data_IF_423121409783
#
_entry.id   IF_423121409783
#
_cell.length_a   1.000
_cell.length_b   1.000
_cell.length_c   1.000
_cell.angle_alpha   90.00
_cell.angle_beta   90.00
_cell.angle_gamma   90.00
#
_symmetry.space_group_name_H-M   'P 1'
#
loop_
_entity.id
_entity.type
_entity.pdbx_description
1 polymer ?
#
# COMPACT_ATOMS: atom_id res chain seq x y z
N UNK A 1 -15.45 -22.83 -9.42
CA UNK A 1 -14.80 -21.82 -10.54
C UNK A 1 -13.13 -21.90 -9.56
N UNK A 2 -12.08 -22.20 -10.45
CA UNK A 2 -10.70 -21.58 -9.80
C UNK A 2 -10.36 -20.46 -10.54
N UNK A 3 -10.04 -19.79 -9.01
CA UNK A 3 -10.05 -18.43 -8.84
C UNK A 3 -8.39 -18.04 -9.78
N UNK A 4 -8.54 -17.30 -11.12
CA UNK A 4 -7.39 -17.06 -11.91
C UNK A 4 -6.62 -16.31 -11.12
N UNK A 5 -5.11 -16.64 -11.12
CA UNK A 5 -4.06 -16.42 -10.64
C UNK A 5 -3.13 -15.72 -12.06
N UNK A 6 -2.80 -14.46 -12.32
CA UNK A 6 -1.74 -14.27 -13.15
C UNK A 6 -0.37 -14.52 -12.82
N UNK A 7 0.26 -15.18 -13.88
CA UNK A 7 1.39 -16.30 -13.64
C UNK A 7 2.78 -15.05 -13.26
N UNK A 8 2.79 -13.81 -13.68
CA UNK A 8 3.49 -13.04 -12.90
C UNK A 8 3.55 -12.20 -11.61
N UNK A 9 1.98 -12.66 -11.18
CA UNK A 9 2.14 -12.60 -9.73
C UNK A 9 3.30 -13.89 -9.14
N UNK A 10 3.84 -14.55 -9.22
CA UNK A 10 4.34 -15.83 -8.90
C UNK A 10 5.61 -15.66 -8.98
N UNK A 11 6.33 -14.85 -10.44
CA UNK A 11 7.13 -14.37 -10.35
C UNK A 11 7.72 -13.24 -9.73
N UNK A 12 6.96 -12.38 -9.79
CA UNK A 12 7.12 -11.48 -8.96
C UNK A 12 7.77 -11.53 -7.08
N UNK A 13 6.68 -12.48 -6.86
CA UNK A 13 6.82 -13.01 -5.26
C UNK A 13 7.94 -13.66 -5.29
N UNK A 14 8.63 -14.93 -5.76
CA UNK A 14 9.79 -14.94 -6.11
C UNK A 14 11.13 -14.33 -6.51
N UNK A 15 10.71 -12.90 -6.93
CA UNK A 15 11.70 -12.04 -6.88
C UNK A 15 11.77 -11.38 -5.72
N UNK A 16 10.51 -11.07 -4.96
CA UNK A 16 11.04 -11.06 -3.88
C UNK A 16 11.50 -11.38 -2.98
N UNK A 17 11.18 -12.72 -2.61
CA UNK A 17 11.58 -13.75 -1.56
C UNK A 17 13.41 -13.46 -1.66
N UNK A 18 13.68 -13.11 -3.47
CA UNK A 18 14.98 -13.31 -3.59
C UNK A 18 15.86 -12.43 -2.77
N UNK A 19 15.25 -10.88 -3.38
CA UNK A 19 15.72 -9.75 -2.51
C UNK A 19 15.28 -9.77 -1.01
N UNK A 20 14.94 -10.17 -0.33
CA UNK A 20 14.28 -10.11 0.83
C UNK A 20 16.03 -11.05 1.43
N UNK A 21 16.34 -12.13 0.89
CA UNK A 21 17.35 -12.83 1.55
C UNK A 21 18.26 -12.25 1.12
N UNK A 22 18.77 -11.43 0.06
CA UNK A 22 19.62 -10.91 -0.55
C UNK A 22 20.41 -9.62 0.12
N UNK A 23 19.06 -8.97 0.63
CA UNK A 23 19.42 -7.40 0.67
C UNK A 23 18.80 -7.39 2.18
N UNK A 24 17.61 -7.96 2.76
CA UNK A 24 17.45 -8.08 3.95
C UNK A 24 15.57 -7.06 3.72
N UNK A 25 14.91 -6.95 4.89
CA UNK A 25 13.99 -5.58 5.20
C UNK A 25 14.61 -4.29 5.04
N UNK A 26 13.56 -3.19 4.16
CA UNK A 26 14.06 -2.21 4.46
C UNK A 26 15.04 -1.44 3.28
N UNK A 27 15.19 -2.79 2.69
CA UNK A 27 16.35 -2.21 1.61
C UNK A 27 15.69 -1.54 0.05
N UNK A 28 15.98 -0.65 -0.11
CA UNK A 28 14.84 -0.36 -1.57
C UNK A 28 14.61 -0.98 -2.34
N UNK A 29 16.02 -1.87 -3.01
CA UNK A 29 14.90 -2.71 -4.14
C UNK A 29 14.50 -3.97 -3.52
N UNK A 30 14.15 -4.02 -2.13
CA UNK A 30 13.13 -5.64 -1.37
C UNK A 30 11.63 -5.18 -1.20
N UNK A 31 11.52 -3.47 -0.76
CA UNK A 31 10.08 -2.70 -1.18
C UNK A 31 9.61 -2.56 -2.41
N UNK A 32 10.65 -1.91 -3.46
CA UNK A 32 10.66 -2.34 -4.73
C UNK A 32 9.77 -3.65 -5.17
N UNK A 33 10.50 -4.65 -4.94
CA UNK A 33 10.30 -6.01 -5.03
C UNK A 33 9.00 -6.56 -4.24
N UNK A 34 8.85 -6.09 -2.94
CA UNK A 34 7.55 -6.02 -2.70
C UNK A 34 6.02 -5.23 -3.49
N UNK A 35 6.55 -4.04 -3.39
CA UNK A 35 5.31 -3.26 -3.93
C UNK A 35 4.78 -4.11 -5.70
N UNK A 36 5.61 -4.33 -6.43
CA UNK A 36 5.37 -5.16 -7.35
C UNK A 36 4.42 -6.05 -7.27
N UNK A 37 4.82 -7.02 -6.14
CA UNK A 37 4.30 -8.16 -5.61
C UNK A 37 2.95 -8.14 -5.61
N UNK A 38 2.51 -6.82 -4.45
CA UNK A 38 0.55 -6.47 -4.50
C UNK A 38 0.03 -6.02 -5.57
N UNK A 39 1.03 -5.56 -6.35
CA UNK A 39 0.07 -4.94 -7.43
C UNK A 39 -0.38 -6.10 -8.78
N UNK A 40 0.69 -6.80 -8.33
CA UNK A 40 0.03 -8.51 -8.90
C UNK A 40 -0.32 -9.18 -8.60
N UNK A 41 -1.31 -8.78 -7.07
CA UNK A 41 -1.80 -9.78 -6.25
C UNK A 41 -3.49 -10.07 -6.56
N UNK A 42 -3.58 -11.39 -6.60
CA UNK A 42 -5.18 -11.95 -7.39
C UNK A 42 -6.32 -10.80 -6.02
N UNK A 43 -7.32 -10.72 -6.76
CA UNK A 43 -8.08 -10.20 -5.70
C UNK A 43 -8.51 -11.17 -4.97
N UNK A 44 -8.80 -12.37 -4.64
CA UNK A 44 -9.36 -13.16 -3.44
C UNK A 44 -7.87 -13.47 -2.40
N UNK A 45 -7.14 -12.76 -2.82
CA UNK A 45 -5.91 -12.97 -2.03
C UNK A 45 -5.71 -11.45 -1.34
N UNK A 46 -5.97 -10.21 -1.78
CA UNK A 46 -6.24 -8.97 -1.62
C UNK A 46 -7.17 -8.84 -0.10
N UNK A 47 -8.12 -9.80 -0.63
CA UNK A 47 -9.24 -9.64 0.50
C UNK A 47 -8.78 -10.35 1.56
N UNK A 48 -8.37 -11.41 1.35
CA UNK A 48 -7.49 -11.96 2.71
C UNK A 48 -6.56 -11.39 3.64
N UNK A 49 -5.43 -10.94 2.48
CA UNK A 49 -5.22 -9.60 3.43
C UNK A 49 -5.54 -8.34 3.63
N UNK A 50 -6.49 -7.94 3.36
CA UNK A 50 -7.05 -7.09 3.86
C UNK A 50 -8.42 -7.50 5.19
N UNK A 51 -8.15 -8.57 5.62
CA UNK A 51 -9.27 -9.10 6.52
C UNK A 51 -8.11 -9.41 7.60
N UNK A 52 -6.81 -9.49 7.61
CA UNK A 52 -5.50 -9.73 8.28
C UNK A 52 -5.11 -8.82 8.48
N UNK A 53 -5.12 -7.52 7.94
CA UNK A 53 -4.60 -6.01 8.18
C UNK A 53 -5.62 -5.65 9.06
N UNK A 54 -7.20 -6.13 8.60
CA UNK A 54 -8.39 -5.00 9.63
C UNK A 54 -7.93 -6.11 11.42
N UNK A 55 -7.96 -7.48 10.94
CA UNK A 55 -7.26 -8.70 12.67
C UNK A 55 -6.71 -7.78 12.80
N UNK A 56 -5.34 -7.75 12.67
CA UNK A 56 -4.19 -7.20 13.45
C UNK A 56 -3.95 -5.82 13.22
N UNK A 57 -5.06 -4.95 13.08
CA UNK A 57 -4.87 -3.59 13.00
C UNK A 57 -3.80 -2.62 12.69
N UNK A 58 -3.52 -3.90 11.51
CA UNK A 58 -2.29 -2.55 10.91
C UNK A 58 -2.76 -1.84 10.06
N UNK A 59 -4.18 -1.11 10.19
CA UNK A 59 -4.65 -0.06 9.23
C UNK A 59 -5.05 0.61 10.36
N UNK A 60 -5.10 2.65 10.05
CA UNK A 60 -6.10 3.22 11.19
C UNK A 60 -7.19 2.61 10.48
N UNK A 61 -8.45 3.19 11.16
CA UNK A 61 -10.09 3.47 10.76
C UNK A 61 -9.89 4.12 9.36
N UNK A 62 -10.62 4.07 8.63
CA UNK A 62 -11.38 4.88 7.78
C UNK A 62 -11.14 6.23 7.77
N UNK A 63 -10.75 6.92 7.11
CA UNK A 63 -10.90 8.82 7.75
C UNK A 63 -11.99 9.46 6.44
N UNK A 64 -12.41 8.93 5.80
CA UNK A 64 -13.50 9.11 4.79
C UNK A 64 -13.60 8.83 3.37
N UNK A 65 -14.31 8.87 2.14
CA UNK A 65 -14.62 8.48 1.39
C UNK A 65 -15.17 9.16 0.35
N UNK A 66 -14.43 9.00 -1.10
CA UNK A 66 -14.67 9.58 -1.79
C UNK A 66 -15.85 10.00 -2.40
N UNK A 67 -16.29 10.41 -3.30
CA UNK A 67 -18.02 10.60 -3.96
C UNK A 67 -18.52 9.23 -4.41
N UNK A 68 -17.65 8.56 -4.86
CA UNK A 68 -17.74 7.27 -5.69
C UNK A 68 -17.91 5.90 -4.31
N UNK A 69 -17.46 6.59 -3.27
CA UNK A 69 -17.12 5.45 -2.17
C UNK A 69 -15.90 4.91 -1.79
N UNK A 70 -14.97 5.40 -2.45
CA UNK A 70 -13.59 4.67 -1.96
C UNK A 70 -13.15 4.99 -0.96
N UNK A 71 -13.07 4.11 -0.31
CA UNK A 71 -12.08 4.63 1.17
C UNK A 71 -10.86 5.16 1.67
N UNK A 72 -10.59 6.49 1.86
CA UNK A 72 -9.11 7.07 2.03
C UNK A 72 -9.32 7.74 3.42
N UNK A 73 -7.59 6.93 3.39
CA UNK A 73 -6.79 7.17 4.97
C UNK A 73 -6.33 8.38 4.78
N UNK A 74 -6.37 9.54 5.76
CA UNK A 74 -5.33 10.82 6.02
C UNK A 74 -3.78 10.99 6.92
N UNK A 75 -3.07 11.04 6.08
CA UNK A 75 -1.89 10.76 6.77
C UNK A 75 -1.76 11.09 8.20
N UNK A 76 -2.61 12.21 9.02
CA UNK A 76 -2.47 12.35 10.13
C UNK A 76 -2.31 11.15 11.29
N UNK A 77 -4.23 10.61 10.52
CA UNK A 77 -4.81 9.38 11.28
C UNK A 77 -3.60 7.93 11.31
N UNK A 78 -2.52 7.89 9.96
CA UNK A 78 -1.80 6.75 9.38
C UNK A 78 -0.50 7.40 10.78
N UNK A 79 0.02 8.42 11.23
CA UNK A 79 0.79 8.80 11.73
C UNK A 79 0.58 8.64 13.37
N UNK A 80 -1.16 9.28 13.88
CA UNK A 80 -1.37 8.77 14.79
C UNK A 80 -1.65 6.88 15.32
N UNK A 81 -1.74 6.36 14.40
CA UNK A 81 -2.59 5.16 14.39
C UNK A 81 -0.79 4.23 14.98
N UNK A 82 0.38 4.88 14.34
CA UNK A 82 1.58 3.89 14.03
C UNK A 82 2.16 4.65 15.56
N UNK A 83 2.30 5.95 16.25
CA UNK A 83 2.51 6.93 16.85
C UNK A 83 3.78 7.13 16.54
N UNK A 84 3.96 7.91 15.19
CA UNK A 84 5.39 8.63 14.64
C UNK A 84 4.79 9.47 14.26
N UNK A 85 5.75 10.61 14.13
CA UNK A 85 5.13 12.26 13.61
C UNK A 85 4.62 12.36 12.14
N UNK A 86 4.38 13.45 11.93
CA UNK A 86 3.61 13.94 10.87
C UNK A 86 4.57 14.20 9.65
N UNK A 87 5.95 14.56 9.75
CA UNK A 87 6.84 14.70 9.18
C UNK A 87 7.47 12.85 8.70
N UNK A 88 7.19 12.04 9.82
CA UNK A 88 8.14 10.47 9.54
C UNK A 88 6.84 10.16 8.43
N UNK A 89 5.80 9.95 8.99
CA UNK A 89 5.13 9.79 7.97
C UNK A 89 4.96 10.10 6.66
N UNK A 90 5.04 11.31 6.46
CA UNK A 90 5.47 12.30 5.03
C UNK A 90 6.29 12.00 4.33
N UNK A 91 7.65 11.85 5.19
CA UNK A 91 8.67 10.95 4.56
C UNK A 91 8.29 9.54 3.90
N UNK A 92 7.58 8.88 4.90
CA UNK A 92 7.48 7.32 4.54
C UNK A 92 6.62 7.29 3.34
N UNK A 93 6.06 8.54 3.24
CA UNK A 93 5.07 8.39 2.08
C UNK A 93 5.43 8.65 0.73
N UNK A 94 6.21 9.75 0.90
CA UNK A 94 7.64 10.33 -0.76
C UNK A 94 8.22 9.15 -0.80
N UNK A 95 9.22 8.05 0.01
CA UNK A 95 9.66 7.39 -0.34
C UNK A 95 8.96 6.38 -1.26
N UNK A 96 7.52 5.82 -0.37
CA UNK A 96 6.76 4.78 -1.28
C UNK A 96 6.39 5.26 -2.68
N UNK A 97 6.10 6.79 -2.99
CA UNK A 97 6.06 6.90 -3.89
C UNK A 97 6.53 7.04 -4.75
N UNK A 98 8.08 7.16 -4.74
CA UNK A 98 9.63 7.14 -5.62
C UNK A 98 9.76 5.92 -6.03
N UNK A 99 9.96 4.95 -5.08
CA UNK A 99 9.28 3.53 -5.23
C UNK A 99 8.59 2.79 -6.30
N UNK A 100 7.41 3.40 -6.26
CA UNK A 100 6.53 2.96 -6.87
C UNK A 100 6.89 3.26 -8.59
N UNK A 101 7.47 4.91 -8.73
CA UNK A 101 7.62 5.69 -10.23
C UNK A 101 8.55 4.72 -10.60
N UNK A 102 9.64 4.17 -9.88
CA UNK A 102 11.26 3.62 -10.28
C UNK A 102 10.35 2.09 -11.00
N UNK A 103 9.98 1.80 -10.75
CA UNK A 103 9.67 0.51 -11.04
C UNK A 103 8.06 0.39 -12.13
N UNK A 104 7.73 1.60 -12.25
CA UNK A 104 6.95 1.97 -13.42
C UNK A 104 5.24 1.99 -13.10
N UNK A 105 4.64 1.87 -11.70
CA UNK A 105 3.50 1.75 -10.84
C UNK A 105 3.17 3.20 -10.77
N UNK A 106 1.98 3.11 -10.99
CA UNK A 106 1.52 4.60 -10.73
C UNK A 106 0.89 5.19 -9.34
N UNK A 107 1.18 6.14 -9.13
CA UNK A 107 0.78 6.93 -7.87
C UNK A 107 -0.84 7.42 -7.64
N UNK A 108 -1.96 7.08 -8.45
CA UNK A 108 -3.18 6.93 -8.36
C UNK A 108 -3.55 6.42 -7.06
N UNK A 109 -4.45 7.22 -6.53
CA UNK A 109 -5.02 7.25 -5.10
C UNK A 109 -4.58 7.89 -4.05
N UNK A 110 -3.44 8.16 -4.06
CA UNK A 110 -2.65 9.12 -3.17
C UNK A 110 -2.88 10.79 -3.83
N UNK A 111 -3.50 11.47 -2.52
CA UNK A 111 -3.95 12.60 -2.80
C UNK A 111 -3.08 14.04 -2.32
N UNK A 112 -2.66 14.70 -2.65
CA UNK A 112 -1.81 15.91 -2.40
C UNK A 112 -2.36 16.95 -2.89
N UNK A 113 -2.66 17.60 -1.74
CA UNK A 113 -3.17 19.73 -2.23
C UNK A 113 -4.08 19.12 -3.03
N UNK A 114 -5.33 18.10 -3.22
CA UNK A 114 -6.35 17.78 -4.33
C UNK A 114 -7.56 18.72 -3.84
N UNK A 115 -8.34 19.24 -4.50
CA UNK A 115 -9.74 20.13 -4.73
C UNK A 115 -10.65 18.76 -4.63
N UNK A 116 -10.42 17.66 -4.79
CA UNK A 116 -11.86 16.13 -4.44
C UNK A 116 -12.38 16.84 -3.46
N UNK A 117 -13.43 16.45 -2.82
CA UNK A 117 -14.29 16.69 -2.09
C UNK A 117 -14.13 14.92 -1.41
N UNK A 118 -14.23 15.03 -0.17
CA UNK A 118 -13.58 13.85 0.84
C UNK A 118 -14.74 13.92 1.98
N UNK A 119 -15.89 12.79 1.75
CA UNK A 119 -16.52 12.76 2.73
C UNK A 119 -16.15 12.17 4.15
N UNK A 120 -15.67 13.16 5.70
CA UNK A 120 -15.09 12.40 6.09
C UNK A 120 -15.56 11.88 7.05
N UNK A 121 -15.03 10.46 8.05
CA UNK A 121 -15.94 10.30 9.23
C UNK A 121 -15.73 10.96 10.18
N UNK A 122 -17.10 11.44 10.50
CA UNK A 122 -16.74 12.22 12.04
C UNK A 122 -16.60 11.30 13.14
#
# INVERSE_FOLDING_TARGET
MTEHVNPEFFKAFDHYKAMLKQYGDGHPITEQAFMMTLHLMPEHIKKEMDAKAKELNLLPPVSGYTDDGDPMYSLEDIAKHFGISFEEAEQQLLKMMDNRQQIGLSNDGILINSDIHINRVQ
#
